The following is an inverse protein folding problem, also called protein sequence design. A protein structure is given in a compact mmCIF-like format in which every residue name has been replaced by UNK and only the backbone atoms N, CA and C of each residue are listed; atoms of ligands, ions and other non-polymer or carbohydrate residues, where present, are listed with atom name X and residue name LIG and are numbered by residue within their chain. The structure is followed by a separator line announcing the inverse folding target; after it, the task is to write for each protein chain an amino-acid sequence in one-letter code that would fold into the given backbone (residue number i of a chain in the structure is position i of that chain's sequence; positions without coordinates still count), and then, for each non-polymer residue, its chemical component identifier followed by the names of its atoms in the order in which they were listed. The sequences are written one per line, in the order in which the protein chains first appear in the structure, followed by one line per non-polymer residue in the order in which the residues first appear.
data_IF_065498618328
#
_entry.id   IF_065498618328
#
_cell.length_a   1.000
_cell.length_b   1.000
_cell.length_c   1.000
_cell.angle_alpha   90.00
_cell.angle_beta   90.00
_cell.angle_gamma   90.00
#
_symmetry.space_group_name_H-M   'P 1'
#
loop_
_entity.id
_entity.type
_entity.pdbx_description
1 polymer ?
#
# COMPACT_ATOMS: atom_id res chain seq x y z
N UNK A 1 27.83 43.83 35.54
CA UNK A 1 26.80 43.97 36.10
C UNK A 1 26.02 44.55 35.17
N UNK A 2 24.70 44.11 34.28
CA UNK A 2 24.30 44.59 33.42
C UNK A 2 22.58 44.42 33.99
N UNK A 3 21.98 45.65 33.45
CA UNK A 3 20.77 46.08 34.34
C UNK A 3 19.38 45.18 33.87
N UNK A 4 18.37 44.79 34.70
CA UNK A 4 16.98 43.83 33.68
C UNK A 4 16.49 45.12 33.52
N UNK A 5 15.66 44.60 32.66
CA UNK A 5 14.48 45.67 32.02
C UNK A 5 13.30 44.80 32.47
N UNK A 6 12.27 45.45 33.23
CA UNK A 6 10.72 44.57 33.40
C UNK A 6 10.01 44.73 32.08
N UNK A 7 9.84 43.43 31.50
CA UNK A 7 8.27 43.73 30.78
C UNK A 7 7.17 43.89 31.24
N UNK A 8 6.22 44.78 30.67
CA UNK A 8 4.79 45.25 31.20
C UNK A 8 3.91 43.87 30.32
N UNK A 9 3.01 43.89 31.77
CA UNK A 9 2.06 42.70 31.28
C UNK A 9 0.75 43.29 30.78
N UNK A 10 0.67 42.57 29.30
CA UNK A 10 -0.45 43.51 28.95
C UNK A 10 -2.28 42.69 29.25
N UNK A 11 -2.91 43.53 29.27
CA UNK A 11 -4.28 43.20 30.43
C UNK A 11 -5.08 42.52 29.35
N UNK A 12 -5.68 41.28 29.07
CA UNK A 12 -6.92 40.91 28.60
C UNK A 12 -7.96 41.59 28.92
N UNK A 13 -8.93 42.01 27.51
CA UNK A 13 -10.35 42.68 27.79
C UNK A 13 -10.84 41.73 26.80
N UNK A 14 -12.21 40.73 27.50
CA UNK A 14 -13.11 40.25 26.54
C UNK A 14 -14.37 40.87 26.82
N UNK A 15 -15.24 41.03 25.83
CA UNK A 15 -16.66 40.88 25.34
C UNK A 15 -17.07 41.05 23.74
N UNK A 16 -17.84 40.52 23.24
CA UNK A 16 -19.17 39.53 23.41
C UNK A 16 -19.99 39.96 22.72
N UNK A 17 -20.91 39.20 22.20
CA UNK A 17 -22.33 39.22 21.66
C UNK A 17 -22.40 39.13 20.13
N UNK A 18 -23.16 39.02 18.78
CA UNK A 18 -24.31 37.86 19.21
C UNK A 18 -24.85 36.67 17.91
N UNK A 19 -25.40 35.98 17.97
CA UNK A 19 -26.05 35.04 17.21
C UNK A 19 -27.59 35.86 15.98
N UNK A 20 -27.31 34.52 14.80
CA UNK A 20 -28.45 34.54 14.15
C UNK A 20 -28.81 32.98 13.79
N UNK A 21 -29.72 32.54 13.78
CA UNK A 21 -30.00 30.68 13.32
C UNK A 21 -31.03 31.27 12.52
N UNK A 22 -31.45 30.38 11.09
CA UNK A 22 -32.62 29.91 10.47
C UNK A 22 -32.36 28.63 9.88
N UNK A 23 -33.72 28.18 9.47
CA UNK A 23 -34.15 26.91 9.35
C UNK A 23 -33.62 26.70 7.58
N UNK A 24 -33.53 25.46 7.54
CA UNK A 24 -34.05 24.83 6.03
C UNK A 24 -33.93 23.77 6.07
N UNK A 25 -35.84 23.09 6.70
CA UNK A 25 -36.06 21.47 6.58
C UNK A 25 -36.40 20.80 4.95
N UNK A 26 -35.57 20.14 4.56
CA UNK A 26 -35.94 19.24 3.49
C UNK A 26 -36.48 17.41 3.57
N UNK A 27 -37.70 17.62 3.05
CA UNK A 27 -38.77 16.56 3.31
C UNK A 27 -38.57 15.91 1.89
N UNK A 28 -38.70 14.79 1.05
CA UNK A 28 -38.31 14.63 -0.26
C UNK A 28 -38.70 12.98 -0.41
N UNK A 29 -39.92 12.75 -0.04
CA UNK A 29 -40.27 11.32 -0.40
C UNK A 29 -40.29 10.52 -2.01
N UNK A 30 -39.90 9.43 -1.51
CA UNK A 30 -39.88 8.69 -3.01
C UNK A 30 -40.00 7.02 -2.72
N UNK A 31 -41.44 6.35 -2.22
CA UNK A 31 -41.35 5.51 -2.13
C UNK A 31 -41.39 4.07 -3.55
N UNK A 32 -40.69 3.24 -3.38
CA UNK A 32 -40.28 2.20 -4.63
C UNK A 32 -40.35 1.21 -4.07
N UNK A 33 -41.75 0.12 -3.82
CA UNK A 33 -41.74 -0.89 -3.44
C UNK A 33 -40.53 -2.21 -3.42
N UNK A 34 -40.33 -2.91 -2.37
CA UNK A 34 -39.37 -4.16 -2.58
C UNK A 34 -40.09 -5.13 -3.36
N UNK A 35 -39.41 -6.07 -4.23
CA UNK A 35 -39.85 -7.44 -4.91
C UNK A 35 -39.07 -8.53 -4.59
N UNK A 36 -39.76 -9.75 -3.89
CA UNK A 36 -38.69 -10.50 -3.73
C UNK A 36 -38.78 -11.80 -4.90
N UNK A 37 -38.44 -12.93 -4.46
CA UNK A 37 -38.25 -13.91 -5.24
C UNK A 37 -37.56 -14.43 -6.48
N UNK A 38 -36.83 -15.46 -6.94
CA UNK A 38 -36.37 -16.62 -5.99
C UNK A 38 -35.24 -17.18 -6.69
N UNK A 39 -34.76 -17.84 -6.31
CA UNK A 39 -34.17 -19.37 -6.90
C UNK A 39 -34.41 -20.13 -7.94
N UNK A 40 -33.57 -20.63 -8.38
CA UNK A 40 -33.28 -21.59 -9.17
C UNK A 40 -31.84 -21.79 -9.70
N UNK A 41 -31.61 -23.06 -9.95
CA UNK A 41 -31.51 -24.57 -9.24
C UNK A 41 -30.39 -25.40 -9.98
N UNK A 42 -30.07 -26.16 -9.46
CA UNK A 42 -28.66 -26.77 -9.56
C UNK A 42 -28.79 -27.85 -10.52
N UNK A 43 -27.45 -28.08 -11.31
CA UNK A 43 -27.23 -29.52 -11.95
C UNK A 43 -25.85 -29.53 -11.62
N UNK A 44 -25.64 -30.85 -11.56
CA UNK A 44 -24.56 -31.94 -11.69
C UNK A 44 -23.96 -31.61 -13.12
N UNK A 45 -22.57 -32.15 -13.58
CA UNK A 45 -22.62 -32.94 -14.87
C UNK A 45 -21.01 -33.53 -14.28
N UNK A 46 -21.31 -35.54 -14.38
CA UNK A 46 -20.23 -36.21 -14.12
C UNK A 46 -20.14 -36.95 -15.57
N UNK A 47 -18.68 -36.99 -16.07
CA UNK A 47 -18.21 -37.50 -16.61
C UNK A 47 -16.59 -38.55 -16.86
N UNK A 48 -16.28 -39.29 -16.31
CA UNK A 48 -14.96 -40.08 -17.19
C UNK A 48 -14.83 -40.06 -18.23
N UNK A 49 -13.33 -39.55 -18.56
CA UNK A 49 -12.59 -39.92 -19.96
C UNK A 49 -11.06 -40.98 -19.46
N UNK A 50 -10.94 -42.29 -19.27
CA UNK A 50 -9.85 -42.86 -19.51
C UNK A 50 -9.40 -43.35 -20.48
N UNK A 51 -7.94 -43.31 -20.86
CA UNK A 51 -7.48 -43.55 -22.08
C UNK A 51 -6.37 -44.41 -21.76
N UNK A 52 -6.39 -45.88 -21.45
CA UNK A 52 -5.19 -46.97 -21.54
C UNK A 52 -4.72 -47.28 -23.55
N UNK A 53 -3.59 -46.91 -23.84
CA UNK A 53 -2.90 -47.76 -24.62
C UNK A 53 -1.67 -48.43 -24.62
N UNK A 54 -1.26 -49.20 -24.25
CA UNK A 54 -0.20 -50.00 -24.49
C UNK A 54 0.29 -50.73 -25.24
N UNK A 55 1.08 -50.77 -26.16
CA UNK A 55 2.30 -51.62 -27.35
C UNK A 55 3.36 -51.59 -27.56
N UNK A 56 4.18 -52.83 -27.02
CA UNK A 56 5.70 -52.64 -27.40
C UNK A 56 6.94 -53.16 -28.89
N UNK A 57 7.69 -52.67 -28.75
CA UNK A 57 8.53 -53.04 -29.80
C UNK A 57 8.94 -53.41 -31.21
N UNK A 58 9.98 -53.73 -31.79
CA UNK A 58 11.20 -54.00 -31.01
C UNK A 58 12.39 -53.51 -31.60
N UNK A 59 13.90 -53.18 -31.20
CA UNK A 59 15.20 -53.96 -31.51
C UNK A 59 16.09 -52.95 -32.94
N UNK A 60 16.64 -52.28 -32.36
CA UNK A 60 18.16 -52.86 -33.33
C UNK A 60 19.17 -51.61 -32.42
N UNK A 61 20.19 -51.87 -32.60
CA UNK A 61 21.57 -51.24 -32.52
C UNK A 61 22.95 -51.49 -32.89
N UNK A 62 23.79 -51.78 -32.48
CA UNK A 62 24.48 -49.93 -32.60
C UNK A 62 25.75 -49.62 -33.93
N UNK A 63 26.88 -49.39 -34.31
CA UNK A 63 27.52 -48.74 -33.84
C UNK A 63 28.34 -46.78 -34.49
N UNK A 64 29.17 -46.43 -34.35
CA UNK A 64 30.00 -46.02 -33.86
C UNK A 64 30.50 -44.61 -33.16
N UNK A 65 31.47 -44.60 -31.77
CA UNK A 65 32.26 -43.62 -31.17
C UNK A 65 32.09 -42.26 -32.26
N UNK A 66 32.17 -41.08 -31.85
CA UNK A 66 32.90 -39.95 -31.93
C UNK A 66 32.86 -39.02 -31.10
N UNK A 67 34.05 -39.04 -30.48
CA UNK A 67 33.98 -38.08 -29.07
C UNK A 67 33.88 -36.72 -29.37
N UNK A 68 32.73 -36.06 -28.85
CA UNK A 68 32.68 -34.54 -28.15
C UNK A 68 33.26 -34.46 -26.94
N UNK A 69 33.92 -33.23 -26.76
CA UNK A 69 34.29 -33.08 -25.17
C UNK A 69 32.92 -32.84 -24.37
N UNK A 70 32.84 -33.55 -23.02
CA UNK A 70 31.87 -33.30 -22.39
C UNK A 70 31.78 -31.78 -21.75
N UNK A 71 30.60 -30.92 -22.26
CA UNK A 71 30.22 -29.80 -21.67
C UNK A 71 29.76 -29.63 -20.39
N UNK A 72 30.33 -29.37 -19.51
CA UNK A 72 30.58 -29.56 -18.15
C UNK A 72 29.48 -28.62 -18.43
N UNK A 73 28.17 -29.16 -17.99
CA UNK A 73 26.65 -28.46 -17.79
C UNK A 73 26.53 -27.53 -16.47
N UNK A 74 27.16 -26.70 -16.40
CA UNK A 74 27.42 -25.30 -15.35
C UNK A 74 25.69 -25.34 -14.96
N UNK A 75 25.16 -25.79 -14.41
CA UNK A 75 23.85 -25.82 -13.81
C UNK A 75 23.27 -24.52 -13.38
N UNK A 76 22.54 -23.60 -14.36
CA UNK A 76 21.87 -22.71 -14.80
C UNK A 76 21.09 -22.46 -13.32
N UNK A 77 22.20 -21.43 -12.15
CA UNK A 77 21.08 -20.91 -11.22
C UNK A 77 20.13 -20.12 -11.59
N UNK A 78 18.63 -20.77 -11.71
CA UNK A 78 17.36 -20.18 -12.13
C UNK A 78 16.63 -19.84 -10.45
N UNK A 79 16.95 -18.64 -9.78
CA UNK A 79 16.49 -18.74 -8.51
C UNK A 79 15.21 -19.35 -8.12
N UNK A 80 14.97 -20.05 -7.40
CA UNK A 80 14.03 -20.27 -7.32
C UNK A 80 13.11 -19.88 -6.40
N UNK A 81 11.86 -19.76 -7.05
CA UNK A 81 10.81 -18.74 -6.52
C UNK A 81 10.27 -18.92 -5.55
N UNK A 82 10.12 -18.75 -4.37
CA UNK A 82 10.11 -18.97 -2.94
C UNK A 82 8.49 -19.29 -2.94
N UNK A 83 8.43 -20.63 -2.37
CA UNK A 83 7.15 -21.15 -2.31
C UNK A 83 5.89 -20.71 -1.38
N UNK A 84 6.90 -20.20 -0.54
CA UNK A 84 5.94 -19.82 1.06
C UNK A 84 6.97 -18.66 1.11
N UNK A 85 6.15 -17.51 2.07
CA UNK A 85 6.04 -16.10 2.88
C UNK A 85 5.56 -15.24 2.16
N UNK A 86 5.35 -13.89 2.59
CA UNK A 86 4.41 -12.63 2.17
C UNK A 86 4.85 -12.68 0.74
N UNK A 87 3.67 -11.67 0.29
CA UNK A 87 3.65 -11.32 -1.11
C UNK A 87 4.62 -10.04 -1.68
N UNK A 88 5.06 -8.92 -0.67
CA UNK A 88 5.77 -8.29 -0.37
C UNK A 88 6.65 -8.69 0.83
N UNK A 89 7.98 -8.78 0.61
CA UNK A 89 8.91 -8.67 1.96
C UNK A 89 9.84 -7.67 2.10
N UNK A 90 9.75 -7.03 3.20
CA UNK A 90 10.40 -5.59 3.78
C UNK A 90 12.03 -5.95 3.45
N UNK A 91 12.52 -6.97 3.64
CA UNK A 91 14.07 -7.36 3.40
C UNK A 91 14.37 -7.57 2.59
N UNK A 92 13.55 -7.45 0.79
CA UNK A 92 13.97 -8.05 -0.27
C UNK A 92 14.32 -7.22 -1.19
N UNK A 93 15.38 -7.53 -1.76
CA UNK A 93 16.85 -6.14 -2.95
C UNK A 93 14.92 -5.33 -3.63
N UNK A 94 14.11 -5.58 -3.95
CA UNK A 94 13.20 -5.04 -4.66
C UNK A 94 12.42 -3.96 -3.34
N UNK A 95 12.08 -3.94 -1.65
CA UNK A 95 11.84 -2.95 -1.27
C UNK A 95 12.90 -2.15 -1.20
N UNK A 96 14.04 -3.00 -0.84
CA UNK A 96 15.06 -2.11 0.17
C UNK A 96 15.79 -1.06 -1.17
N UNK A 97 15.60 -1.48 -2.70
CA UNK A 97 16.05 -1.27 -3.73
C UNK A 97 14.84 0.57 -3.64
N UNK A 98 13.51 0.15 -3.55
CA UNK A 98 12.37 1.36 -3.54
C UNK A 98 12.43 2.38 -2.89
N UNK A 99 12.94 1.73 -1.39
CA UNK A 99 13.28 2.68 -0.11
C UNK A 99 14.45 3.41 -0.79
N UNK A 100 15.56 3.10 -1.52
CA UNK A 100 16.89 3.92 -1.64
C UNK A 100 16.56 4.62 -2.66
N UNK A 101 15.70 4.95 -3.57
CA UNK A 101 15.11 5.74 -4.49
C UNK A 101 14.25 7.10 -3.52
N UNK A 102 14.09 6.78 -2.57
CA UNK A 102 14.10 8.00 -1.61
C UNK A 102 15.21 8.96 -1.33
N UNK A 103 15.92 8.06 -0.99
CA UNK A 103 17.18 9.14 -1.01
C UNK A 103 17.47 9.50 1.06
N UNK A 104 17.46 10.60 2.08
CA UNK A 104 17.29 10.63 2.76
C UNK A 104 16.15 11.15 3.62
N UNK A 105 15.79 11.36 4.27
CA UNK A 105 14.35 11.46 4.96
C UNK A 105 14.52 13.53 5.26
N UNK A 106 13.15 14.45 5.13
CA UNK A 106 13.37 15.58 5.25
C UNK A 106 14.36 16.00 6.55
N UNK A 107 15.10 15.22 7.48
CA UNK A 107 15.45 15.89 8.85
C UNK A 107 17.18 14.94 8.43
N UNK A 108 17.09 14.50 6.94
CA UNK A 108 18.64 14.05 7.17
C UNK A 108 18.71 12.51 7.75
N UNK A 109 17.29 11.58 7.94
CA UNK A 109 17.45 10.56 8.44
C UNK A 109 17.58 9.17 7.13
N UNK A 110 17.11 8.50 7.70
CA UNK A 110 16.97 6.91 6.71
C UNK A 110 15.66 6.97 6.89
N UNK A 111 14.59 5.91 5.87
CA UNK A 111 13.80 5.29 5.85
C UNK A 111 13.55 4.54 6.01
N UNK A 112 12.44 4.00 7.35
CA UNK A 112 12.57 2.66 8.18
C UNK A 112 11.15 1.92 7.60
N UNK A 113 10.96 0.65 7.15
CA UNK A 113 9.79 -0.32 7.23
C UNK A 113 8.98 0.04 8.21
N UNK A 114 7.67 0.00 8.35
CA UNK A 114 6.86 0.25 9.68
C UNK A 114 5.92 -0.87 9.34
N UNK A 115 4.99 -0.93 8.69
CA UNK A 115 4.17 -1.81 7.66
C UNK A 115 3.89 -1.92 6.29
N UNK A 116 3.94 -3.42 5.99
CA UNK A 116 3.18 -3.72 4.71
C UNK A 116 2.06 -4.78 4.64
N UNK A 117 1.68 -5.23 3.01
CA UNK A 117 0.88 -6.14 3.27
C UNK A 117 1.20 -7.48 3.47
N UNK A 118 0.18 -8.12 4.35
CA UNK A 118 0.61 -9.23 5.10
C UNK A 118 0.11 -10.15 4.27
N UNK A 119 -0.98 -10.54 3.13
CA UNK A 119 -0.78 -11.54 2.27
C UNK A 119 0.13 -12.78 1.68
N UNK A 120 -0.17 -13.64 1.79
CA UNK A 120 0.77 -14.74 1.98
C UNK A 120 1.02 -15.51 0.46
N UNK A 121 1.91 -15.66 -0.52
CA UNK A 121 1.97 -16.07 -1.38
C UNK A 121 1.23 -16.68 -2.19
N UNK A 122 1.06 -17.10 -3.37
CA UNK A 122 -0.35 -17.87 -3.38
C UNK A 122 -1.68 -16.96 -3.33
N UNK A 123 -2.16 -15.97 -2.75
CA UNK A 123 -2.97 -15.52 -2.92
C UNK A 123 -3.01 -13.85 -2.56
N UNK A 124 -1.86 -13.48 -3.24
CA UNK A 124 -1.54 -11.93 -3.63
C UNK A 124 -2.47 -10.82 -4.07
N UNK A 125 -2.61 -9.84 -3.33
CA UNK A 125 -3.22 -8.99 -4.20
C UNK A 125 -2.76 -8.37 -5.52
N UNK A 126 -3.13 -7.36 -6.44
CA UNK A 126 -2.54 -7.21 -7.56
C UNK A 126 -1.63 -5.74 -6.79
N UNK A 127 -2.47 -5.24 -5.97
CA UNK A 127 -1.51 -4.13 -5.46
C UNK A 127 -1.35 -4.19 -4.09
N UNK A 128 0.15 -4.55 -3.92
CA UNK A 128 0.92 -4.40 -2.94
C UNK A 128 1.50 -3.17 -1.88
N UNK A 129 1.42 -3.44 -1.05
CA UNK A 129 2.41 -2.00 -0.06
C UNK A 129 3.46 -1.97 0.91
N UNK A 130 3.76 -0.89 0.71
CA UNK A 130 5.04 -0.87 2.40
C UNK A 130 4.95 0.45 2.34
N UNK A 131 4.67 0.83 3.90
CA UNK A 131 5.16 1.77 4.40
C UNK A 131 6.10 2.47 5.25
N UNK A 132 6.41 3.57 5.32
CA UNK A 132 8.04 3.59 5.81
C UNK A 132 8.24 4.89 6.67
N UNK A 133 8.57 5.36 7.28
CA UNK A 133 8.85 6.20 8.79
C UNK A 133 10.50 6.85 8.56
N UNK A 134 10.23 8.10 8.15
CA UNK A 134 12.03 8.84 8.34
C UNK A 134 11.96 8.74 10.11
N UNK A 135 13.61 8.22 10.29
CA UNK A 135 14.43 8.20 11.34
C UNK A 135 14.87 9.70 12.01
N UNK A 136 14.71 10.66 10.91
CA UNK A 136 15.61 11.92 11.04
C UNK A 136 15.44 13.00 12.15
N UNK A 137 16.03 13.21 13.00
CA UNK A 137 16.40 14.56 14.08
C UNK A 137 16.08 15.86 13.68
N UNK A 138 14.67 16.51 13.33
CA UNK A 138 14.50 17.55 12.86
C UNK A 138 12.89 17.75 13.28
N UNK A 139 12.30 17.11 13.53
CA UNK A 139 10.82 17.53 13.77
C UNK A 139 10.19 16.71 15.01
N UNK A 140 9.27 17.14 16.16
CA UNK A 140 8.68 16.23 16.91
C UNK A 140 7.68 15.11 16.34
N UNK A 141 7.32 15.00 14.81
CA UNK A 141 6.45 14.61 14.05
C UNK A 141 7.58 13.64 13.22
N UNK A 142 7.55 12.49 12.96
CA UNK A 142 8.09 11.60 11.68
C UNK A 142 7.30 11.74 11.13
N UNK A 143 7.89 12.22 9.32
CA UNK A 143 6.92 11.80 8.46
C UNK A 143 6.86 10.39 7.24
N UNK A 144 6.34 10.04 6.49
CA UNK A 144 5.65 8.86 6.28
C UNK A 144 5.64 8.81 4.64
N UNK A 145 5.95 7.73 4.47
CA UNK A 145 5.73 7.29 2.24
C UNK A 145 4.91 5.97 2.31
N UNK A 146 3.61 6.30 1.54
CA UNK A 146 3.78 4.39 1.43
C UNK A 146 4.19 4.45 -0.27
N UNK A 147 4.85 3.46 -0.11
CA UNK A 147 5.51 2.82 -1.43
C UNK A 147 4.30 1.24 -2.21
N UNK A 148 4.41 1.95 -3.47
CA UNK A 148 3.17 0.24 -3.96
C UNK A 148 3.85 -0.61 -4.59
N UNK A 149 3.64 -1.57 -4.74
CA UNK A 149 3.97 -2.83 -5.56
C UNK A 149 3.50 -3.09 -6.29
N UNK A 150 3.86 -4.11 -7.46
CA UNK A 150 2.52 -5.13 -8.09
C UNK A 150 3.79 -6.17 -8.95
N UNK A 151 3.27 -7.52 -8.69
CA UNK A 151 4.47 -8.35 -9.34
C UNK A 151 5.38 -8.70 -9.28
N UNK A 152 6.14 -8.09 -7.83
CA UNK A 152 7.47 -7.90 -7.48
C UNK A 152 7.96 -6.95 -8.29
N UNK A 153 7.36 -5.81 -8.72
CA UNK A 153 8.05 -4.26 -9.70
C UNK A 153 7.43 -3.36 -8.10
N UNK A 154 8.48 -2.59 -7.96
CA UNK A 154 8.30 -1.01 -7.40
C UNK A 154 7.44 -0.23 -8.40
N UNK A 155 6.12 0.40 -8.27
CA UNK A 155 4.99 1.14 -8.86
C UNK A 155 5.40 2.88 -8.73
N UNK A 156 5.91 3.32 -7.66
CA UNK A 156 6.10 4.46 -6.87
C UNK A 156 5.63 4.81 -5.60
N UNK A 157 5.19 6.33 -5.14
CA UNK A 157 5.17 6.25 -3.81
C UNK A 157 3.49 6.93 -4.24
N UNK A 158 2.88 6.64 -3.09
CA UNK A 158 1.45 7.73 -3.04
C UNK A 158 1.52 8.99 -3.38
N UNK A 159 2.91 9.70 -2.80
CA UNK A 159 2.69 10.95 -2.80
C UNK A 159 4.48 11.21 -3.19
N UNK A 160 4.58 12.46 -4.00
CA UNK A 160 5.68 12.66 -4.38
C UNK A 160 6.93 13.24 -3.39
N UNK A 161 5.96 14.14 -2.03
CA UNK A 161 6.24 14.25 -1.31
C UNK A 161 6.12 13.85 0.23
N UNK A 162 6.95 13.20 1.28
CA UNK A 162 6.17 12.49 2.35
C UNK A 162 5.14 13.55 3.43
N UNK A 163 4.27 12.90 4.02
CA UNK A 163 3.78 13.65 5.31
C UNK A 163 3.55 12.79 6.34
N UNK A 164 3.54 13.81 7.99
CA UNK A 164 3.19 13.27 9.00
C UNK A 164 1.66 12.58 8.96
N UNK A 165 1.17 11.69 10.20
CA UNK A 165 0.04 11.31 10.23
C UNK A 165 -0.61 10.10 9.41
N UNK A 166 0.66 9.79 8.33
CA UNK A 166 -0.48 8.98 7.25
C UNK A 166 -0.41 7.94 7.12
N UNK A 167 -1.88 7.29 7.37
CA UNK A 167 -1.57 5.36 7.92
C UNK A 167 -2.25 4.77 6.85
N UNK A 168 -1.96 3.52 6.25
CA UNK A 168 -3.03 2.70 5.65
C UNK A 168 -3.64 2.21 6.71
N UNK A 169 -4.95 2.35 6.39
CA UNK A 169 -6.21 2.19 7.24
C UNK A 169 -7.37 1.11 6.59
N UNK A 170 -7.03 -0.03 5.59
CA UNK A 170 -7.58 -0.76 4.52
C UNK A 170 -7.20 -1.29 3.17
N UNK A 171 -6.57 -2.23 3.03
CA UNK A 171 -6.31 -2.50 1.50
C UNK A 171 -6.78 -4.17 1.42
N UNK A 172 -7.19 -4.25 0.01
CA UNK A 172 -7.72 -5.54 -0.81
C UNK A 172 -6.76 -5.48 -1.61
N UNK A 173 -7.72 -6.82 -2.94
CA UNK A 173 -7.01 -7.33 -3.93
C UNK A 173 -6.56 -6.19 -4.90
N UNK A 174 -7.51 -5.27 -4.86
CA UNK A 174 -6.23 -3.86 -6.25
C UNK A 174 -6.44 -2.80 -5.38
N UNK A 175 -7.13 -2.27 -4.20
CA UNK A 175 -6.53 -0.68 -4.08
C UNK A 175 -6.23 -1.21 -2.30
N UNK A 176 -5.91 0.02 -1.85
CA UNK A 176 -5.23 0.81 -0.40
C UNK A 176 -5.39 2.13 -0.01
N UNK A 177 -6.79 1.98 0.99
CA UNK A 177 -6.71 3.27 1.51
C UNK A 177 -6.11 3.57 2.56
N UNK A 178 -5.49 5.22 2.29
CA UNK A 178 -4.60 5.59 3.21
C UNK A 178 -5.19 6.72 3.40
N UNK A 179 -5.24 6.82 5.21
CA UNK A 179 -5.45 8.37 5.76
C UNK A 179 -4.53 9.01 5.95
N UNK A 180 -4.66 10.61 5.55
CA UNK A 180 -4.04 10.94 6.08
C UNK A 180 -4.38 12.07 6.76
N UNK A 181 -3.38 12.83 7.93
CA UNK A 181 -4.05 13.87 9.05
C UNK A 181 -2.90 14.75 8.85
N UNK A 182 -3.01 16.30 9.41
CA UNK A 182 -2.21 17.23 9.36
C UNK A 182 -2.49 18.47 10.87
N UNK A 183 -1.49 19.05 11.46
CA UNK A 183 -1.58 19.93 12.40
C UNK A 183 -2.50 21.35 11.57
N UNK A 184 -3.01 21.38 12.72
CA UNK A 184 -3.69 23.49 12.64
C UNK A 184 -2.56 23.97 13.71
N UNK A 185 -2.50 25.16 13.31
CA UNK A 185 -2.00 26.24 13.64
C UNK A 185 -1.21 25.97 15.28
N UNK A 186 -2.64 26.03 15.85
CA UNK A 186 -2.50 25.85 17.65
C UNK A 186 -2.52 24.08 17.89
N UNK A 187 -2.12 23.12 17.42
CA UNK A 187 -2.32 21.94 17.62
C UNK A 187 -1.03 21.31 18.39
N UNK A 188 -1.38 20.89 19.33
CA UNK A 188 -0.48 19.71 19.76
C UNK A 188 0.06 18.27 18.94
N UNK A 189 1.54 18.15 19.21
CA UNK A 189 2.31 17.45 18.17
C UNK A 189 1.54 15.93 18.19
N UNK A 190 0.99 15.20 19.07
CA UNK A 190 0.10 14.28 19.91
C UNK A 190 -1.12 14.20 19.12
N UNK A 191 -1.86 15.45 18.65
CA UNK A 191 -3.22 15.21 18.69
C UNK A 191 -3.59 16.28 17.51
N UNK A 192 -3.23 16.13 16.27
CA UNK A 192 -3.39 16.87 14.78
C UNK A 192 -4.99 16.89 14.73
N UNK A 193 -5.79 18.09 14.45
CA UNK A 193 -7.07 18.00 14.26
C UNK A 193 -7.58 18.34 12.76
N UNK A 194 -6.59 18.30 11.90
CA UNK A 194 -7.07 18.28 10.80
C UNK A 194 -6.88 16.79 9.84
N UNK A 195 -8.06 17.10 8.54
CA UNK A 195 -8.25 15.57 8.35
C UNK A 195 -9.09 14.58 9.09
N UNK A 196 -9.25 13.67 9.23
CA UNK A 196 -9.09 12.68 8.28
C UNK A 196 -9.57 13.20 7.03
N UNK A 197 -8.47 12.95 5.64
CA UNK A 197 -8.87 12.66 4.52
C UNK A 197 -8.29 11.22 4.03
N UNK A 198 -9.41 10.75 3.33
CA UNK A 198 -8.22 9.52 3.07
C UNK A 198 -8.37 9.53 1.65
N UNK A 199 -7.36 9.11 0.96
CA UNK A 199 -7.49 8.73 -0.68
C UNK A 199 -7.42 7.32 -0.90
N UNK A 200 -8.09 6.80 -1.90
CA UNK A 200 -7.96 5.33 -2.06
C UNK A 200 -7.20 5.26 -3.14
N UNK A 201 -5.97 4.71 -2.89
CA UNK A 201 -5.47 3.65 -4.04
C UNK A 201 -5.74 2.83 -5.13
N UNK A 202 -5.93 2.84 -6.23
CA UNK A 202 -6.48 1.32 -6.94
C UNK A 202 -5.00 1.39 -7.93
N UNK A 203 -5.02 0.41 -8.34
CA UNK A 203 -4.37 -0.37 -9.56
C UNK A 203 -5.33 -0.71 -10.46
N UNK A 204 -5.30 0.07 -11.58
CA UNK A 204 -6.31 -0.34 -12.64
C UNK A 204 -5.85 -1.14 -13.98
N UNK A 205 -4.64 -1.98 -13.70
CA UNK A 205 -4.17 -2.80 -14.66
C UNK A 205 -3.19 -2.17 -15.42
N UNK A 206 -2.49 -0.96 -15.08
CA UNK A 206 -1.46 -0.43 -16.01
C UNK A 206 -0.77 0.93 -14.65
N UNK A 207 -1.30 1.51 -14.31
CA UNK A 207 -0.99 2.49 -13.36
C UNK A 207 -1.81 2.13 -11.77
N UNK A 208 -1.24 2.81 -10.82
CA UNK A 208 -2.07 3.29 -9.58
C UNK A 208 -2.84 4.28 -9.82
N UNK A 209 -3.76 4.40 -9.25
CA UNK A 209 -4.90 5.66 -9.53
C UNK A 209 -5.38 6.22 -8.09
N UNK A 210 -4.92 7.51 -8.17
CA UNK A 210 -5.54 8.19 -6.37
C UNK A 210 -6.87 8.69 -6.49
N UNK A 211 -7.72 8.29 -6.05
CA UNK A 211 -9.08 8.97 -5.66
C UNK A 211 -9.05 9.50 -4.21
N UNK A 212 -9.84 10.95 -4.42
CA UNK A 212 -9.49 11.59 -2.72
C UNK A 212 -9.30 12.77 -2.90
N UNK A 213 -8.75 13.24 -1.58
CA UNK A 213 -7.90 14.50 -1.28
C UNK A 213 -7.07 14.53 -0.57
N UNK A 214 -5.72 15.36 -0.95
CA UNK A 214 -4.48 15.08 -0.50
C UNK A 214 -4.65 16.46 0.79
N UNK A 215 -3.86 16.23 2.03
CA UNK A 215 -3.28 17.48 2.73
C UNK A 215 -3.64 18.94 1.96
N UNK A 216 -3.73 20.06 2.56
CA UNK A 216 -3.34 21.37 1.83
C UNK A 216 -1.98 21.45 2.36
N UNK A 217 -1.64 22.28 0.58
CA UNK A 217 0.17 22.65 0.60
C UNK A 217 0.43 23.62 1.30
#
# INVERSE_FOLDING_TARGET
MRRKAPISAAVAVSALVTATALMVAGCGSTEGTPEAAASSTASSSTASATSTANESGPTSSPPPQSGAPASESVPATTPAVPASGPCVDVDSPVVTDAIGTLGTDVNGGSWIPRSASEEQIGNCPDLLWVSVDGDGVGDATYQSHVLFFHDGTYLGTATSKPYSYTHVIDSNKNSVSVQYRWLLDDDAFCCPQGGPNIVNFTWNGSAVVADGQFPPS
#
